data_IF_524501597769
#
_entry.id   IF_524501597769
#
_cell.length_a   1.000
_cell.length_b   1.000
_cell.length_c   1.000
_cell.angle_alpha   90.00
_cell.angle_beta   90.00
_cell.angle_gamma   90.00
#
_symmetry.space_group_name_H-M   'P 1'
#
loop_
_entity.id
_entity.type
_entity.pdbx_description
1 polymer ?
#
# COMPACT_ATOMS: atom_id res chain seq x y z
N UNK A 1 14.69 71.85 -41.99
CA UNK A 1 15.91 70.01 -42.02
C UNK A 1 15.10 69.14 -41.47
N UNK A 2 15.17 67.76 -42.32
CA UNK A 2 14.73 66.53 -41.83
C UNK A 2 13.28 66.44 -41.68
N UNK A 3 12.50 65.38 -42.42
CA UNK A 3 12.44 64.23 -43.07
C UNK A 3 12.22 63.15 -42.75
N UNK A 4 11.67 62.30 -43.20
CA UNK A 4 11.28 60.66 -43.09
C UNK A 4 10.40 60.07 -41.21
N UNK A 5 10.07 59.17 -41.32
CA UNK A 5 8.94 58.06 -42.26
C UNK A 5 8.65 56.96 -40.90
N UNK A 6 7.04 56.93 -41.50
CA UNK A 6 6.47 55.55 -40.87
C UNK A 6 6.66 54.76 -41.92
N UNK A 7 7.78 53.24 -41.71
CA UNK A 7 5.97 52.54 -40.85
C UNK A 7 6.53 51.53 -39.64
N UNK A 8 5.53 50.81 -39.05
CA UNK A 8 5.30 48.83 -39.04
C UNK A 8 5.76 48.41 -38.31
N UNK A 9 5.48 47.17 -37.62
CA UNK A 9 6.26 45.92 -37.26
C UNK A 9 5.64 45.14 -35.55
N UNK A 10 4.55 44.47 -35.68
CA UNK A 10 4.28 42.89 -35.03
C UNK A 10 3.94 43.44 -33.25
N UNK A 11 2.78 43.30 -32.39
CA UNK A 11 2.16 41.93 -32.64
C UNK A 11 2.85 41.06 -31.44
N UNK A 12 1.99 40.49 -30.78
CA UNK A 12 2.49 39.47 -29.12
C UNK A 12 2.95 40.74 -28.16
N UNK A 13 1.88 41.32 -27.34
CA UNK A 13 2.11 41.07 -26.24
C UNK A 13 1.95 39.71 -24.87
N UNK A 14 3.06 39.09 -25.05
CA UNK A 14 3.58 38.10 -24.29
C UNK A 14 3.69 38.44 -23.21
N UNK A 15 3.06 39.02 -22.39
CA UNK A 15 3.01 39.04 -21.15
C UNK A 15 4.09 38.48 -20.01
N UNK A 16 5.39 38.69 -20.00
CA UNK A 16 6.31 38.35 -18.83
C UNK A 16 5.71 39.16 -17.32
N UNK A 17 5.20 38.51 -16.41
CA UNK A 17 5.48 38.83 -14.82
C UNK A 17 4.95 37.18 -14.35
N UNK A 18 5.85 36.48 -13.41
CA UNK A 18 6.84 37.19 -12.41
C UNK A 18 7.58 35.85 -12.10
N UNK A 19 8.33 35.89 -11.66
CA UNK A 19 9.31 34.69 -11.11
C UNK A 19 9.40 34.66 -9.04
N UNK A 20 8.27 33.67 -9.11
CA UNK A 20 7.99 34.08 -7.49
C UNK A 20 8.20 32.47 -7.10
N UNK A 21 8.36 32.34 -6.36
CA UNK A 21 9.27 31.10 -5.08
C UNK A 21 8.24 30.23 -4.75
N UNK A 22 9.11 28.91 -4.97
CA UNK A 22 8.68 27.52 -4.42
C UNK A 22 7.20 27.32 -3.16
N UNK A 23 5.67 27.05 -3.69
CA UNK A 23 5.12 26.47 -2.88
C UNK A 23 4.39 25.50 -3.74
N UNK A 24 5.11 23.89 -3.51
CA UNK A 24 4.34 23.18 -4.09
C UNK A 24 3.38 22.55 -2.85
N UNK A 25 2.09 22.96 -2.95
CA UNK A 25 0.79 23.14 -2.12
C UNK A 25 1.13 21.55 -2.33
N UNK A 26 1.47 20.28 -0.86
CA UNK A 26 0.78 19.16 -1.10
C UNK A 26 -0.52 19.36 -1.61
N UNK A 27 -0.45 18.16 -3.06
CA UNK A 27 -1.31 17.28 -3.46
C UNK A 27 -1.70 16.49 -2.18
N UNK A 28 -3.42 17.50 -1.90
CA UNK A 28 -3.99 16.52 -0.78
C UNK A 28 -4.67 15.20 -1.59
N UNK A 29 -4.10 14.21 -1.43
CA UNK A 29 -4.83 13.06 -1.76
C UNK A 29 -6.10 12.61 -1.08
N UNK A 30 -7.10 12.84 -2.38
CA UNK A 30 -8.67 12.63 -1.78
C UNK A 30 -8.86 11.15 -1.00
N UNK A 31 -9.06 10.83 0.02
CA UNK A 31 -9.12 9.88 0.62
C UNK A 31 -10.53 9.31 0.32
N UNK A 32 -10.96 9.01 -1.03
CA UNK A 32 -12.45 8.56 -1.32
C UNK A 32 -12.40 7.39 -0.97
N UNK A 33 -12.87 7.33 0.70
CA UNK A 33 -13.82 6.22 0.48
C UNK A 33 -14.76 5.23 0.01
N UNK A 34 -14.40 5.15 -1.14
CA UNK A 34 -14.92 3.96 -1.88
C UNK A 34 -15.23 2.47 -1.35
N UNK A 35 -16.22 2.06 -1.50
CA UNK A 35 -16.72 0.68 -1.14
C UNK A 35 -15.84 0.27 -2.34
N UNK A 36 -15.02 -0.33 -2.62
CA UNK A 36 -14.19 -1.44 -3.74
C UNK A 36 -13.68 -2.77 -3.11
N UNK A 37 -13.60 -3.24 -3.81
CA UNK A 37 -12.96 -4.49 -3.64
C UNK A 37 -11.03 -4.30 -4.41
N UNK A 38 -10.09 -4.06 -4.20
CA UNK A 38 -8.65 -4.45 -4.47
C UNK A 38 -8.24 -5.11 -4.08
N UNK A 39 -6.91 -5.36 -4.90
CA UNK A 39 -5.87 -6.09 -4.74
C UNK A 39 -4.43 -5.32 -4.57
N UNK A 40 -3.64 -6.06 -3.20
CA UNK A 40 -2.83 -5.46 -2.99
C UNK A 40 -1.77 -6.78 -3.27
N UNK A 41 -0.68 -6.31 -4.08
CA UNK A 41 0.51 -7.14 -4.22
C UNK A 41 1.29 -6.61 -3.46
N UNK A 42 2.73 -7.43 -2.51
CA UNK A 42 3.94 -6.88 -2.06
C UNK A 42 4.76 -7.72 -2.29
N UNK A 43 5.94 -7.25 -2.45
CA UNK A 43 7.17 -8.11 -1.70
C UNK A 43 8.18 -6.74 -1.44
N UNK A 44 9.20 -7.58 -0.15
CA UNK A 44 9.79 -7.20 0.29
C UNK A 44 10.77 -7.78 1.86
N UNK A 45 11.05 -6.71 2.40
CA UNK A 45 11.69 -7.23 3.92
C UNK A 45 11.34 -6.11 4.86
N UNK A 46 11.33 -6.69 6.32
CA UNK A 46 10.57 -5.93 7.54
C UNK A 46 9.03 -6.35 7.67
N UNK A 47 8.39 -5.30 7.83
CA UNK A 47 6.91 -5.66 8.42
C UNK A 47 6.26 -5.92 7.03
N UNK A 48 5.00 -6.38 7.02
CA UNK A 48 3.80 -6.37 6.26
C UNK A 48 2.61 -7.07 7.45
N UNK A 49 1.53 -6.12 7.28
CA UNK A 49 0.34 -6.27 8.09
C UNK A 49 -1.01 -6.02 7.19
N UNK A 50 -2.06 -6.53 6.82
CA UNK A 50 -2.88 -6.21 7.29
C UNK A 50 -4.37 -6.72 7.18
N UNK A 51 -5.38 -5.52 7.48
CA UNK A 51 -6.76 -5.95 7.62
C UNK A 51 -7.80 -5.81 7.56
N UNK A 52 -8.85 -6.60 7.56
CA UNK A 52 -9.83 -6.20 6.16
C UNK A 52 -11.07 -7.80 6.19
N UNK A 53 -11.31 -7.83 4.95
CA UNK A 53 -12.25 -8.81 4.98
C UNK A 53 -12.12 -9.33 3.26
N UNK A 54 -11.51 -10.35 3.05
CA UNK A 54 -11.56 -11.13 1.51
C UNK A 54 -10.63 -11.86 2.07
N UNK A 55 -9.49 -12.35 0.85
CA UNK A 55 -8.28 -13.41 0.83
C UNK A 55 -7.02 -12.76 1.29
N UNK A 56 -6.49 -13.36 1.53
CA UNK A 56 -4.94 -13.15 2.08
C UNK A 56 -3.54 -14.22 1.79
N UNK A 57 -2.77 -14.28 0.93
CA UNK A 57 -1.73 -15.27 0.67
C UNK A 57 -0.25 -14.49 1.54
N UNK A 58 -0.01 -14.77 2.14
CA UNK A 58 1.39 -14.31 2.71
C UNK A 58 2.40 -14.82 2.88
N UNK A 59 3.64 -15.00 2.17
CA UNK A 59 4.75 -16.09 2.30
C UNK A 59 5.56 -15.41 3.26
N UNK A 60 7.38 -16.21 3.22
CA UNK A 60 8.17 -15.48 3.92
C UNK A 60 8.64 -16.33 4.91
N UNK A 61 9.93 -15.38 5.61
CA UNK A 61 10.34 -15.63 7.34
C UNK A 61 10.31 -15.09 8.12
N UNK A 62 10.29 -15.38 9.53
CA UNK A 62 10.12 -14.80 10.45
C UNK A 62 9.13 -14.83 11.31
N UNK A 63 8.12 -13.73 11.57
CA UNK A 63 6.95 -14.30 13.10
C UNK A 63 5.81 -13.61 12.18
N UNK A 64 5.06 -14.96 11.84
CA UNK A 64 3.52 -14.37 11.30
C UNK A 64 2.30 -14.48 12.50
N UNK A 65 1.63 -13.26 12.47
CA UNK A 65 0.43 -13.21 13.50
C UNK A 65 -0.68 -13.16 12.41
N UNK A 66 -1.71 -14.22 12.88
CA UNK A 66 -3.19 -14.33 12.16
C UNK A 66 -4.11 -13.99 12.89
N UNK A 67 -4.81 -13.63 13.33
CA UNK A 67 -6.08 -13.23 14.03
C UNK A 67 -7.27 -12.78 13.09
N UNK A 68 -8.29 -13.79 13.79
CA UNK A 68 -9.73 -13.91 13.35
C UNK A 68 -10.47 -13.19 14.23
N UNK A 69 -11.50 -11.75 14.34
CA UNK A 69 -12.13 -11.26 15.10
C UNK A 69 -13.64 -11.93 14.78
N UNK A 70 -14.17 -12.32 13.79
CA UNK A 70 -15.76 -12.53 13.70
C UNK A 70 -15.56 -13.88 13.72
N UNK A 71 -14.63 -15.36 13.69
CA UNK A 71 -15.18 -16.37 13.80
C UNK A 71 -15.28 -16.74 12.53
N UNK A 72 -14.93 -16.51 11.37
CA UNK A 72 -15.79 -16.81 10.14
C UNK A 72 -14.26 -17.55 9.63
N UNK A 73 -12.83 -17.30 9.36
CA UNK A 73 -11.59 -16.99 9.06
C UNK A 73 -11.35 -19.18 8.51
N UNK A 74 -11.38 -19.02 7.54
CA UNK A 74 -10.53 -20.15 7.07
C UNK A 74 -9.13 -19.89 7.01
N UNK A 75 -7.95 -20.75 7.69
CA UNK A 75 -6.77 -20.51 7.82
C UNK A 75 -6.22 -21.98 7.77
N UNK A 76 -5.00 -21.51 6.41
CA UNK A 76 -3.96 -23.06 5.77
C UNK A 76 -2.99 -22.62 5.84
N UNK A 77 -2.05 -22.99 6.49
CA UNK A 77 -0.73 -23.03 6.94
C UNK A 77 0.42 -23.80 6.50
N UNK A 78 1.49 -23.48 5.66
CA UNK A 78 2.06 -24.60 5.49
C UNK A 78 3.56 -24.03 5.52
N UNK A 79 4.51 -25.65 5.51
CA UNK A 79 6.23 -24.58 6.20
C UNK A 79 6.44 -25.14 7.25
N UNK A 80 7.60 -24.33 8.07
CA UNK A 80 8.57 -24.54 9.42
C UNK A 80 8.20 -23.57 10.28
N UNK A 81 7.95 -24.17 11.61
CA UNK A 81 7.82 -22.78 12.68
C UNK A 81 6.65 -23.44 14.36
N UNK A 82 7.02 -22.66 15.03
CA UNK A 82 6.25 -23.01 16.38
C UNK A 82 4.49 -21.88 16.68
N UNK A 83 3.83 -22.81 16.34
CA UNK A 83 2.54 -22.23 16.26
C UNK A 83 2.10 -21.95 17.98
N UNK A 84 1.83 -21.08 18.09
CA UNK A 84 1.57 -20.93 19.89
C UNK A 84 -0.09 -19.72 19.47
N UNK A 85 -1.22 -20.04 20.40
CA UNK A 85 -1.92 -19.49 20.78
C UNK A 85 -2.13 -18.92 21.53
N UNK A 86 -2.46 -17.32 21.06
CA UNK A 86 -2.39 -16.19 22.02
C UNK A 86 -4.06 -15.99 23.13
N UNK A 87 -3.88 -14.76 23.65
CA UNK A 87 -5.13 -13.96 23.46
C UNK A 87 -5.89 -13.51 23.20
N UNK A 88 -7.06 -13.39 23.17
CA UNK A 88 -7.73 -12.63 22.46
C UNK A 88 -8.13 -12.95 20.60
N UNK A 89 -8.05 -14.51 20.71
CA UNK A 89 -7.93 -14.93 19.20
C UNK A 89 -6.35 -15.06 18.32
N UNK A 90 -5.73 -14.39 18.77
CA UNK A 90 -4.08 -14.34 18.45
C UNK A 90 -3.70 -15.69 18.16
N UNK A 91 -3.14 -16.48 16.74
CA UNK A 91 -2.47 -17.21 16.51
C UNK A 91 -1.26 -16.62 16.20
N UNK A 92 0.33 -17.28 17.09
CA UNK A 92 1.65 -16.87 16.06
C UNK A 92 2.38 -17.95 15.95
N UNK A 93 2.90 -17.57 14.84
CA UNK A 93 3.85 -18.60 14.16
C UNK A 93 5.34 -18.09 14.42
N UNK A 94 6.05 -19.00 15.46
CA UNK A 94 7.55 -18.07 15.82
C UNK A 94 8.73 -19.02 14.42
N UNK A 95 9.51 -18.03 13.97
CA UNK A 95 10.12 -18.81 13.39
C UNK A 95 9.89 -20.21 11.84
N UNK A 96 8.54 -18.70 11.58
CA UNK A 96 7.61 -19.20 10.04
C UNK A 96 8.93 -19.34 9.11
N UNK A 97 8.57 -19.99 8.06
CA UNK A 97 9.28 -20.16 6.42
C UNK A 97 7.93 -21.13 6.24
N UNK A 98 7.19 -20.19 5.29
CA UNK A 98 6.67 -21.22 4.39
C UNK A 98 5.14 -19.88 3.60
N UNK A 99 4.10 -20.86 4.11
CA UNK A 99 3.11 -19.99 3.25
C UNK A 99 1.81 -19.97 4.28
N UNK A 100 0.98 -18.94 4.12
CA UNK A 100 -0.27 -19.16 4.83
C UNK A 100 -1.18 -18.52 3.90
N UNK A 101 -2.80 -19.05 3.84
CA UNK A 101 -3.35 -18.44 3.14
C UNK A 101 -4.63 -18.11 4.07
N UNK A 102 -5.62 -17.09 4.53
CA UNK A 102 -6.40 -16.80 5.12
C UNK A 102 -7.42 -16.31 4.28
N UNK A 103 -8.79 -16.63 4.81
CA UNK A 103 -9.83 -16.29 3.89
C UNK A 103 -11.03 -15.73 5.01
N UNK A 104 -11.60 -14.78 4.97
CA UNK A 104 -13.00 -14.36 6.18
C UNK A 104 -12.71 -12.78 6.60
N UNK A 105 -13.88 -12.10 7.37
CA UNK A 105 -14.12 -10.87 7.41
C UNK A 105 -13.28 -10.75 8.88
N UNK A 106 -13.20 -9.52 9.14
CA UNK A 106 -12.06 -9.04 10.10
C UNK A 106 -11.65 -9.74 10.41
N UNK A 107 -10.47 -10.07 9.83
CA UNK A 107 -9.38 -10.70 9.69
C UNK A 107 -8.07 -9.77 9.73
N UNK A 108 -6.86 -10.13 11.15
CA UNK A 108 -5.73 -9.56 10.52
C UNK A 108 -4.60 -10.16 10.73
N UNK A 109 -4.13 -10.22 9.80
CA UNK A 109 -2.53 -10.77 9.39
C UNK A 109 -1.33 -9.77 9.24
N UNK A 110 -0.41 -10.67 9.66
CA UNK A 110 0.98 -9.49 9.88
C UNK A 110 2.20 -10.94 9.68
N UNK A 111 2.99 -10.32 9.17
CA UNK A 111 4.98 -11.05 8.77
C UNK A 111 5.57 -10.15 8.58
N UNK A 112 6.52 -10.36 10.48
CA UNK A 112 7.71 -9.73 10.44
C UNK A 112 8.88 -10.31 9.40
N UNK A 113 9.80 -10.25 8.91
CA UNK A 113 10.97 -10.64 8.57
C UNK A 113 11.38 -10.78 6.87
N UNK A 114 11.57 -11.54 6.40
CA UNK A 114 12.43 -10.86 5.31
C UNK A 114 11.83 -12.50 4.21
N UNK A 115 12.20 -11.73 3.19
CA UNK A 115 11.81 -12.36 1.56
C UNK A 115 9.94 -13.13 1.65
N UNK A 116 9.53 -11.55 2.29
CA UNK A 116 8.15 -11.84 2.26
C UNK A 116 7.35 -11.28 0.93
N UNK A 117 6.53 -12.15 0.68
CA UNK A 117 5.53 -11.77 -0.72
C UNK A 117 4.26 -12.12 0.03
N UNK A 118 3.47 -10.91 -0.46
CA UNK A 118 2.32 -10.60 -0.11
C UNK A 118 1.21 -10.47 -1.07
N UNK A 119 0.08 -10.96 -1.09
CA UNK A 119 -1.28 -10.84 -1.96
C UNK A 119 -2.32 -10.84 -1.38
N UNK A 120 -3.10 -9.95 -1.77
CA UNK A 120 -4.31 -9.75 -0.92
C UNK A 120 -5.58 -9.37 -1.44
N UNK A 121 -6.84 -9.67 -1.96
CA UNK A 121 -7.72 -9.48 -2.49
C UNK A 121 -9.12 -8.99 -1.60
N UNK A 122 -9.61 -7.91 -1.58
CA UNK A 122 -10.51 -7.63 -0.09
C UNK A 122 -11.02 -6.33 -0.54
N UNK A 123 -11.38 -5.51 1.00
CA UNK A 123 -11.19 -4.29 1.49
C UNK A 123 -10.62 -4.76 2.97
N UNK A 124 -9.88 -3.11 2.84
CA UNK A 124 -9.28 -3.41 4.50
C UNK A 124 -7.89 -2.09 4.45
N UNK A 125 -7.20 -2.43 5.34
CA UNK A 125 -5.92 -1.60 5.58
C UNK A 125 -4.97 -2.53 5.59
N UNK A 126 -3.75 -1.45 5.44
CA UNK A 126 -2.75 -2.27 5.05
C UNK A 126 -1.35 -1.27 5.48
N UNK A 127 -0.18 -1.94 6.27
CA UNK A 127 0.83 -1.09 6.67
C UNK A 127 2.44 -1.98 6.06
N UNK A 128 3.08 -1.51 5.42
CA UNK A 128 4.38 -1.91 4.78
C UNK A 128 5.35 -0.83 5.59
N UNK A 129 6.27 -1.70 6.29
CA UNK A 129 7.49 -0.84 6.99
C UNK A 129 8.95 -1.26 6.68
N UNK A 130 9.55 -0.90 6.04
CA UNK A 130 11.24 -1.63 5.55
C UNK A 130 11.60 -1.67 4.10
N UNK A 131 12.01 -2.80 4.07
CA UNK A 131 12.59 -2.71 1.83
C UNK A 131 12.07 -3.16 1.52
N UNK A 132 11.50 -2.46 0.06
CA UNK A 132 10.23 -3.67 -0.87
C UNK A 132 9.47 -2.66 -2.09
N UNK A 133 8.48 -3.60 -2.63
CA UNK A 133 7.69 -2.33 -3.28
C UNK A 133 6.31 -2.76 -3.51
N UNK A 134 5.42 -1.97 -3.25
CA UNK A 134 4.05 -2.75 -3.42
C UNK A 134 3.33 -1.94 -4.47
N UNK A 135 1.70 -2.66 -4.96
CA UNK A 135 0.85 -2.29 -5.82
C UNK A 135 -0.60 -2.30 -5.42
N UNK A 136 -1.67 -1.21 -5.76
CA UNK A 136 -3.04 -2.02 -5.60
C UNK A 136 -3.60 -1.77 -6.34
N UNK A 137 -4.32 -2.79 -7.05
CA UNK A 137 -4.90 -2.77 -8.57
C UNK A 137 -6.52 -2.82 -7.48
N UNK A 138 -6.89 -1.68 -8.70
CA UNK A 138 -8.75 -1.77 -8.75
C UNK A 138 -9.54 -1.93 -10.14
N UNK A 139 -9.85 -3.07 -10.54
CA UNK A 139 -10.77 -3.20 -11.63
C UNK A 139 -10.04 -2.94 -13.10
N UNK A 140 -8.62 -4.16 -12.81
CA UNK A 140 -7.67 -4.17 -13.81
C UNK A 140 -6.48 -3.05 -13.93
N UNK A 141 -6.75 -1.96 -13.12
CA UNK A 141 -5.80 -0.22 -13.26
C UNK A 141 -5.29 -0.60 -11.75
N UNK A 142 -3.90 0.01 -11.63
CA UNK A 142 -2.90 0.23 -10.60
C UNK A 142 -3.29 1.55 -9.87
N UNK A 143 -4.01 1.62 -8.87
CA UNK A 143 -4.32 2.73 -8.64
C UNK A 143 -3.67 3.35 -7.28
N UNK A 144 -2.63 2.57 -7.07
CA UNK A 144 -1.64 3.06 -5.84
C UNK A 144 -0.80 2.35 -6.19
N UNK A 145 0.80 2.92 -5.94
CA UNK A 145 2.28 1.57 -5.65
C UNK A 145 2.92 2.57 -4.83
N UNK A 146 4.47 2.57 -4.56
CA UNK A 146 5.15 2.27 -3.93
C UNK A 146 6.31 1.60 -3.66
N UNK A 147 7.17 2.09 -3.06
CA UNK A 147 8.60 1.34 -1.88
C UNK A 147 8.11 1.33 -0.48
N UNK A 148 8.21 0.00 0.15
CA UNK A 148 8.42 -0.29 1.19
C UNK A 148 9.40 1.11 2.02
N UNK A 149 8.95 1.50 2.67
CA UNK A 149 9.94 2.77 3.44
C UNK A 149 10.24 2.40 5.51
N UNK A 150 11.17 2.93 6.15
CA UNK A 150 11.87 2.76 7.11
C UNK A 150 10.54 3.15 8.38
N UNK A 151 9.51 4.17 7.60
CA UNK A 151 8.19 4.92 8.36
C UNK A 151 7.51 4.48 7.75
N UNK A 152 6.59 4.09 9.10
CA UNK A 152 5.30 3.23 8.93
C UNK A 152 4.00 4.12 8.31
N UNK A 153 3.48 3.69 7.47
CA UNK A 153 2.69 3.97 6.40
C UNK A 153 1.43 3.19 6.21
N UNK A 154 0.05 3.65 6.92
CA UNK A 154 -1.07 3.06 6.69
C UNK A 154 -1.56 3.21 5.43
N UNK A 155 -2.23 2.93 4.89
CA UNK A 155 -2.77 2.76 3.42
C UNK A 155 -4.18 1.84 3.50
N UNK A 156 -5.04 2.12 2.87
CA UNK A 156 -6.23 1.81 2.56
C UNK A 156 -6.50 0.94 1.11
N UNK A 157 -6.67 -0.18 1.40
CA UNK A 157 -7.35 -1.01 -0.08
C UNK A 157 -8.80 -0.36 -0.75
N UNK A 158 -8.97 0.56 -2.02
CA UNK A 158 -9.97 1.34 -2.07
C UNK A 158 -11.54 0.89 -2.61
#
# INVERSE_FOLDING_TARGET
MKKKTLPLIFSLAMMIALVGAGVLAPQTAYAQSGGGKGTLTASGDGLAGIRGNGDVIISGNGILWIRDSAGDAVINVSGSGTRKEGENGWIRYSGFDGQATVSGSQITVALSGYDINLEATGTGKFVLRGNGSYSVEKDGIIVLDGVWTEEMQIFSIP
#
